data_IF_465673503664
#
_entry.id   IF_465673503664
#
_cell.length_a   1.000
_cell.length_b   1.000
_cell.length_c   1.000
_cell.angle_alpha   90.00
_cell.angle_beta   90.00
_cell.angle_gamma   90.00
#
_symmetry.space_group_name_H-M   'P 1'
#
loop_
_entity.id
_entity.type
_entity.pdbx_description
1 polymer ?
#
# COMPACT_ATOMS: atom_id res chain seq x y z
N UNK A 1 21.95 8.22 -0.87
CA UNK A 1 22.86 9.17 -1.45
C UNK A 1 23.53 9.82 -0.25
N UNK A 2 24.72 10.36 -0.22
CA UNK A 2 24.83 11.56 0.58
C UNK A 2 24.04 12.69 1.30
N UNK A 3 23.62 12.12 2.48
CA UNK A 3 23.19 13.39 3.20
C UNK A 3 21.30 12.57 3.72
N UNK A 4 21.44 11.02 2.97
CA UNK A 4 20.03 10.62 3.26
C UNK A 4 19.78 10.24 4.48
N UNK A 5 19.24 9.96 5.67
CA UNK A 5 18.86 9.54 6.71
C UNK A 5 18.79 9.08 6.74
N UNK A 6 18.41 7.40 7.64
CA UNK A 6 17.75 6.07 7.87
C UNK A 6 17.45 6.29 9.35
N UNK A 7 15.93 6.53 9.35
CA UNK A 7 16.09 5.57 11.27
C UNK A 7 14.67 4.48 11.54
N UNK A 8 14.88 3.43 11.82
CA UNK A 8 14.00 2.61 11.61
C UNK A 8 12.59 3.05 12.72
N UNK A 9 11.77 3.02 12.59
CA UNK A 9 9.97 3.66 13.25
C UNK A 9 9.65 2.72 13.82
N UNK A 10 9.28 2.32 15.31
CA UNK A 10 8.79 1.78 15.93
C UNK A 10 8.06 2.24 16.82
N UNK A 11 6.80 2.88 16.35
CA UNK A 11 6.19 3.63 17.09
C UNK A 11 5.00 3.25 16.69
N UNK A 12 3.83 3.34 17.77
CA UNK A 12 2.40 2.45 17.97
C UNK A 12 2.53 0.89 17.46
N UNK A 13 1.78 0.81 16.15
CA UNK A 13 1.77 -0.67 15.26
C UNK A 13 2.39 -0.59 14.56
N UNK A 14 3.15 0.93 13.75
CA UNK A 14 4.16 1.39 12.99
C UNK A 14 5.32 0.57 12.78
N UNK A 15 5.74 -0.27 12.29
CA UNK A 15 7.22 -0.92 12.00
C UNK A 15 7.86 -0.67 10.80
N UNK A 16 8.73 0.32 10.18
CA UNK A 16 8.69 0.54 9.23
C UNK A 16 10.46 1.45 9.37
N UNK A 17 10.55 1.65 8.35
CA UNK A 17 12.09 2.55 7.89
C UNK A 17 11.78 4.04 7.55
N UNK A 18 12.37 5.25 7.86
CA UNK A 18 12.03 6.68 8.02
C UNK A 18 13.43 6.76 7.18
N UNK A 19 13.09 7.49 6.18
CA UNK A 19 14.31 8.14 5.03
C UNK A 19 13.62 10.09 4.96
N UNK A 20 14.69 10.39 5.24
CA UNK A 20 14.67 12.04 5.52
C UNK A 20 15.53 12.38 4.66
N UNK A 21 15.57 13.44 3.47
CA UNK A 21 16.42 14.14 2.24
C UNK A 21 17.12 14.56 3.58
N UNK A 22 18.50 15.36 2.90
CA UNK A 22 19.60 16.56 3.82
C UNK A 22 19.11 17.78 3.68
N UNK A 23 19.04 18.55 4.78
CA UNK A 23 18.34 19.66 5.01
C UNK A 23 17.47 20.38 5.92
N UNK A 24 17.00 21.25 6.14
CA UNK A 24 16.36 21.54 6.99
C UNK A 24 14.68 21.60 6.80
N UNK A 25 14.53 21.61 5.13
CA UNK A 25 12.94 21.08 4.85
C UNK A 25 12.19 22.51 4.67
N UNK A 26 10.80 22.60 4.69
CA UNK A 26 9.89 21.59 5.21
C UNK A 26 10.26 20.80 3.57
N UNK A 27 9.57 19.15 3.59
CA UNK A 27 10.04 18.21 2.28
C UNK A 27 8.20 17.53 2.37
N UNK A 28 8.23 17.15 1.23
CA UNK A 28 6.68 16.40 0.88
C UNK A 28 7.30 14.96 0.97
N UNK A 29 6.24 14.68 1.93
CA UNK A 29 5.75 13.27 2.57
C UNK A 29 4.85 12.03 1.73
N UNK A 30 5.67 10.94 1.55
CA UNK A 30 5.53 9.58 1.18
C UNK A 30 5.39 8.41 2.16
N UNK A 31 4.45 8.03 1.57
CA UNK A 31 4.40 6.69 2.32
C UNK A 31 4.49 5.22 1.07
N UNK A 32 5.40 4.51 1.26
CA UNK A 32 5.94 3.43 0.76
C UNK A 32 5.48 2.19 1.03
N UNK A 33 4.60 1.76 0.39
CA UNK A 33 4.03 0.69 0.85
C UNK A 33 4.42 -0.46 -0.13
N UNK A 34 4.85 -1.40 0.49
CA UNK A 34 5.46 -2.76 -0.23
C UNK A 34 4.67 -3.69 0.54
N UNK A 35 4.28 -4.90 -0.12
CA UNK A 35 3.38 -6.26 0.65
C UNK A 35 3.93 -6.53 1.61
N UNK A 36 5.66 -7.17 1.17
CA UNK A 36 6.84 -7.25 2.32
C UNK A 36 7.85 -6.32 2.58
N UNK A 37 8.51 -6.58 3.57
CA UNK A 37 9.56 -4.85 4.21
C UNK A 37 10.39 -5.14 2.64
N UNK A 38 10.38 -3.49 1.84
CA UNK A 38 11.80 -3.43 1.42
C UNK A 38 11.52 -1.38 1.36
N UNK A 39 12.88 -1.35 1.13
CA UNK A 39 13.35 -0.04 1.37
C UNK A 39 14.37 0.43 0.38
N UNK A 40 14.02 -0.15 -0.82
CA UNK A 40 14.99 0.18 -2.19
C UNK A 40 14.19 1.11 -2.68
N UNK A 41 13.05 1.47 -2.55
CA UNK A 41 12.13 2.03 -3.31
C UNK A 41 12.22 3.68 -2.69
N UNK A 42 12.19 3.44 -0.89
CA UNK A 42 12.03 4.36 -0.38
C UNK A 42 13.40 5.29 -0.21
N UNK A 43 14.41 4.36 -0.32
CA UNK A 43 15.57 5.07 -0.07
C UNK A 43 15.70 6.16 -1.26
N UNK A 44 15.51 5.55 -2.64
CA UNK A 44 15.93 6.45 -3.74
C UNK A 44 14.91 7.57 -4.09
N UNK A 45 13.82 7.44 -3.46
CA UNK A 45 12.51 8.38 -3.18
C UNK A 45 13.40 9.40 -2.73
N UNK A 46 14.13 9.01 -1.27
CA UNK A 46 14.20 10.50 -0.11
C UNK A 46 15.19 10.96 -1.36
N UNK A 47 16.42 10.80 -1.86
CA UNK A 47 17.39 11.35 -2.82
C UNK A 47 16.60 12.06 -3.75
N UNK A 48 15.50 11.86 -3.77
CA UNK A 48 14.65 13.20 -4.45
C UNK A 48 13.82 14.37 -3.76
N UNK A 49 14.18 14.10 -2.70
CA UNK A 49 13.60 15.27 -1.97
C UNK A 49 12.13 14.95 -1.28
N UNK A 50 11.90 13.85 -0.83
CA UNK A 50 10.70 13.21 -0.30
C UNK A 50 11.36 12.61 1.16
N UNK A 51 10.48 13.09 2.21
CA UNK A 51 10.39 12.54 3.36
C UNK A 51 9.67 11.14 2.86
N UNK A 52 10.18 9.88 3.42
CA UNK A 52 9.55 8.84 2.54
C UNK A 52 9.60 7.89 4.07
N UNK A 53 8.66 7.28 4.46
CA UNK A 53 8.28 6.02 5.87
C UNK A 53 7.83 4.95 4.16
N UNK A 54 8.97 4.20 4.69
CA UNK A 54 8.80 2.93 3.65
C UNK A 54 8.12 1.53 4.81
N UNK A 55 6.74 1.11 4.82
CA UNK A 55 5.84 0.45 5.63
C UNK A 55 5.13 -0.71 4.72
N UNK A 56 5.72 -2.45 4.89
CA UNK A 56 5.05 -3.34 4.61
C UNK A 56 3.56 -3.79 5.48
N UNK A 57 2.84 -3.80 4.48
CA UNK A 57 1.03 -4.52 4.60
C UNK A 57 1.43 -6.16 5.55
N UNK A 58 2.41 -6.60 5.50
CA UNK A 58 2.63 -7.96 6.26
C UNK A 58 4.04 -7.79 6.81
N UNK A 59 3.98 -8.21 8.02
CA UNK A 59 5.80 -8.44 8.79
C UNK A 59 6.69 -9.74 8.61
N UNK A 60 5.33 -10.69 7.53
CA UNK A 60 6.12 -12.12 7.04
C UNK A 60 5.29 -12.31 5.55
N UNK A 61 4.87 -13.59 5.58
CA UNK A 61 4.18 -14.27 4.17
C UNK A 61 3.18 -13.50 4.35
N UNK A 62 2.26 -13.47 3.59
CA UNK A 62 1.02 -12.66 2.72
C UNK A 62 0.38 -13.69 3.54
N UNK A 63 0.24 -15.25 2.79
CA UNK A 63 -0.13 -16.94 3.05
C UNK A 63 -0.45 -16.60 4.17
N UNK A 64 0.49 -16.32 5.84
CA UNK A 64 0.32 -16.88 7.26
C UNK A 64 -0.90 -15.63 7.47
N UNK A 65 -1.28 -14.59 7.13
CA UNK A 65 -2.36 -13.88 7.19
C UNK A 65 -4.14 -13.91 6.84
N UNK A 66 -4.54 -14.25 8.16
CA UNK A 66 -6.24 -14.49 8.15
C UNK A 66 -6.93 -13.32 7.71
N UNK A 67 -6.35 -12.07 8.19
CA UNK A 67 -6.79 -10.83 8.31
C UNK A 67 -6.03 -9.46 8.12
N UNK A 68 -6.31 -8.91 7.28
CA UNK A 68 -5.51 -7.61 7.27
C UNK A 68 -6.52 -6.27 8.48
N UNK A 69 -5.26 -5.18 8.90
CA UNK A 69 -5.68 -4.13 9.23
C UNK A 69 -5.18 -3.14 8.75
N UNK A 70 -6.16 -2.17 8.56
CA UNK A 70 -5.64 -0.85 8.21
C UNK A 70 -4.98 -0.21 9.14
N UNK A 71 -5.31 -0.18 10.24
CA UNK A 71 -5.18 0.87 11.20
C UNK A 71 -3.31 0.83 11.32
N UNK A 72 -2.44 -0.04 11.06
CA UNK A 72 -1.18 0.31 11.31
C UNK A 72 -0.71 1.26 9.89
N UNK A 73 -1.40 1.19 8.74
CA UNK A 73 -1.02 2.02 7.82
C UNK A 73 -1.76 3.22 8.05
N UNK A 74 -2.86 3.56 8.35
CA UNK A 74 -3.51 4.44 8.91
C UNK A 74 -2.78 5.16 9.96
N UNK A 75 -2.28 4.52 11.00
CA UNK A 75 -1.28 5.29 12.04
C UNK A 75 0.08 5.75 11.20
N UNK A 76 0.98 4.76 10.34
CA UNK A 76 1.97 5.18 9.75
C UNK A 76 1.27 7.31 8.94
N UNK A 77 0.20 7.16 8.09
CA UNK A 77 -0.13 8.06 7.40
C UNK A 77 -0.40 9.66 8.73
N UNK A 78 -0.98 9.09 10.13
CA UNK A 78 -0.81 9.57 10.90
C UNK A 78 0.52 10.65 11.40
N UNK A 79 1.36 9.88 11.60
CA UNK A 79 2.66 10.01 11.98
C UNK A 79 3.51 10.76 11.11
N UNK A 80 3.37 10.88 9.72
CA UNK A 80 4.07 11.36 8.51
C UNK A 80 3.51 13.06 8.52
N UNK A 81 2.48 13.08 8.61
CA UNK A 81 1.54 14.52 9.12
C UNK A 81 1.81 15.11 10.30
N UNK A 82 2.69 14.71 11.34
CA UNK A 82 2.58 15.16 12.31
C UNK A 82 4.35 15.41 12.49
N UNK A 83 5.37 15.19 11.60
CA UNK A 83 6.39 14.96 11.74
C UNK A 83 7.03 16.84 11.26
N UNK A 84 7.58 17.20 11.65
CA UNK A 84 7.86 18.56 11.96
C UNK A 84 8.67 19.40 10.37
N UNK A 85 8.82 18.77 9.50
CA UNK A 85 9.70 18.81 8.65
C UNK A 85 8.94 18.65 7.45
N UNK A 86 7.92 17.66 7.56
CA UNK A 86 6.72 17.99 6.50
C UNK A 86 6.00 19.18 6.35
N UNK A 87 5.80 19.50 5.48
CA UNK A 87 5.64 20.86 4.48
C UNK A 87 3.70 20.78 4.74
N UNK A 88 3.19 19.94 3.79
CA UNK A 88 1.73 19.47 3.94
C UNK A 88 1.20 18.47 5.39
N UNK A 89 0.24 18.89 5.46
CA UNK A 89 -0.93 18.31 6.11
C UNK A 89 -1.16 16.82 5.42
N UNK A 90 -0.60 16.53 4.25
CA UNK A 90 -1.30 15.64 3.91
C UNK A 90 -0.22 14.79 3.28
N UNK A 91 -0.01 13.45 2.38
CA UNK A 91 0.93 12.39 2.58
C UNK A 91 0.50 12.08 1.09
N UNK A 92 1.23 11.69 0.44
CA UNK A 92 1.35 11.22 -1.01
C UNK A 92 0.96 9.02 -0.83
N UNK A 93 0.93 8.40 -1.24
CA UNK A 93 0.91 7.04 -1.51
C UNK A 93 1.75 6.27 -2.49
N UNK A 94 2.73 5.78 -2.52
CA UNK A 94 3.07 4.80 -3.70
C UNK A 94 3.24 3.65 -3.02
N UNK A 95 2.71 2.82 -3.98
CA UNK A 95 2.35 1.35 -3.89
C UNK A 95 2.85 0.32 -4.68
N UNK A 96 2.60 -1.07 -4.64
CA UNK A 96 2.89 -1.85 -5.86
C UNK A 96 2.16 -3.12 -5.49
N UNK A 97 0.83 -4.07 -6.12
CA UNK A 97 0.98 -5.27 -6.47
C UNK A 97 -0.17 -5.13 -4.84
N UNK A 98 -0.04 -6.15 -4.19
CA UNK A 98 -1.16 -6.35 -3.11
C UNK A 98 -1.15 -4.85 -2.28
N UNK A 99 -0.08 -4.56 -2.03
CA UNK A 99 0.15 -2.99 -1.30
C UNK A 99 -0.80 -1.82 -1.94
N UNK A 100 -1.26 -2.26 -3.49
CA UNK A 100 -1.64 -1.28 -3.87
C UNK A 100 -3.49 -1.09 -3.30
N UNK A 101 -3.92 -2.33 -3.27
CA UNK A 101 -5.33 -2.44 -2.67
C UNK A 101 -5.35 -1.89 -1.20
N UNK A 102 -4.00 -1.75 -0.26
CA UNK A 102 -4.36 -0.92 1.18
C UNK A 102 -4.36 0.64 0.93
N UNK A 103 -3.40 0.95 -0.44
CA UNK A 103 -3.33 2.51 -0.73
C UNK A 103 -4.07 2.92 -1.15
N UNK A 104 -5.42 1.72 -1.67
CA UNK A 104 -6.86 2.69 -2.36
C UNK A 104 -7.67 2.62 -0.99
N UNK A 105 -7.88 1.66 -0.27
CA UNK A 105 -8.52 1.72 1.34
C UNK A 105 -7.89 2.89 1.60
N UNK A 106 -6.87 3.04 2.09
CA UNK A 106 -6.16 4.60 2.96
C UNK A 106 -6.78 5.75 2.37
N UNK A 107 -6.47 5.59 0.89
CA UNK A 107 -7.54 7.43 0.42
C UNK A 107 -8.73 7.33 0.70
N UNK A 108 -9.72 5.91 0.69
CA UNK A 108 -10.91 5.86 1.12
C UNK A 108 -11.57 5.97 2.33
N UNK A 109 -10.79 5.73 3.10
CA UNK A 109 -11.17 5.45 4.85
C UNK A 109 -10.42 6.19 5.82
N UNK A 110 -9.25 7.11 5.50
CA UNK A 110 -8.56 7.64 6.09
C UNK A 110 -8.37 9.21 5.60
N UNK A 111 -8.06 10.06 6.52
CA UNK A 111 -7.86 11.19 6.18
C UNK A 111 -6.25 11.67 6.00
N UNK A 112 -5.95 12.75 5.00
CA UNK A 112 -4.56 12.54 4.81
C UNK A 112 -4.28 12.47 4.26
N UNK A 113 -4.70 11.82 3.25
CA UNK A 113 -3.76 11.04 2.21
C UNK A 113 -3.96 12.14 0.80
N UNK A 114 -3.45 12.76 0.51
CA UNK A 114 -3.40 13.64 -0.80
C UNK A 114 -3.32 12.50 -1.94
N UNK A 115 -2.55 11.69 -2.38
CA UNK A 115 -2.32 11.80 -3.55
C UNK A 115 -1.66 9.91 -4.11
N UNK A 116 -2.48 9.15 -4.59
CA UNK A 116 -1.73 7.76 -4.75
C UNK A 116 -1.09 7.46 -5.84
N UNK A 117 -0.33 6.95 -5.79
CA UNK A 117 0.49 6.29 -7.30
C UNK A 117 0.34 4.64 -6.85
N UNK A 118 -0.62 4.29 -7.49
CA UNK A 118 -0.93 2.84 -7.36
C UNK A 118 -0.32 2.47 -8.79
N UNK A 119 0.50 1.03 -8.67
CA UNK A 119 0.98 0.39 -9.61
C UNK A 119 0.79 -1.44 -9.13
N UNK A 120 0.46 -1.61 -10.55
CA UNK A 120 -0.22 -2.96 -10.87
C UNK A 120 -0.31 -3.87 -9.69
N UNK A 121 -1.50 -2.98 -9.18
CA UNK A 121 -2.63 -3.47 -8.38
C UNK A 121 -3.95 -4.59 -8.31
N UNK A 122 -4.95 -4.34 -7.43
CA UNK A 122 -6.09 -4.63 -7.92
C UNK A 122 -6.79 -3.50 -7.48
N UNK A 123 -8.52 -3.20 -7.78
CA UNK A 123 -9.30 -1.95 -7.59
C UNK A 123 -9.77 -3.23 -6.29
N UNK A 124 -9.72 -4.60 -6.25
CA UNK A 124 -10.63 -5.04 -5.03
C UNK A 124 -10.01 -5.09 -4.06
N UNK A 125 -10.54 -5.80 -2.68
CA UNK A 125 -9.43 -6.03 -1.91
C UNK A 125 -9.67 -7.65 -2.19
N UNK A 126 -8.04 -8.02 -2.23
CA UNK A 126 -8.02 -9.78 -2.63
C UNK A 126 -7.34 -10.36 -0.98
N UNK A 127 -7.66 -11.65 -1.32
CA UNK A 127 -6.41 -13.02 -0.62
C UNK A 127 -7.32 -12.25 1.04
N UNK A 128 -7.18 -11.47 1.69
CA UNK A 128 -7.82 -10.87 3.20
C UNK A 128 -9.01 -10.49 3.21
N UNK A 129 -9.97 -10.52 4.45
CA UNK A 129 -10.42 -9.57 4.65
C UNK A 129 -9.83 -8.27 5.25
N UNK A 130 -10.53 -6.98 4.89
CA UNK A 130 -9.80 -6.07 5.33
C UNK A 130 -10.69 -5.56 6.42
N UNK A 131 -10.11 -5.18 7.53
CA UNK A 131 -10.54 -4.23 8.96
C UNK A 131 -9.96 -3.18 8.84
N UNK A 132 -10.58 -2.33 9.43
CA UNK A 132 -10.22 -1.06 10.23
C UNK A 132 -11.40 -1.14 11.51
N UNK A 133 -10.53 -0.36 12.13
CA UNK A 133 -10.96 -0.07 13.69
C UNK A 133 -11.63 -1.10 14.47
N UNK A 134 -11.30 -2.19 13.96
CA UNK A 134 -11.85 -3.60 14.21
C UNK A 134 -13.37 -3.68 14.10
N UNK A 135 -13.53 -3.52 12.85
CA UNK A 135 -14.77 -3.71 11.71
C UNK A 135 -14.55 -4.24 10.45
N UNK A 136 -14.70 -5.20 9.96
CA UNK A 136 -14.28 -5.60 8.56
C UNK A 136 -15.01 -4.56 7.71
N UNK A 137 -14.52 -3.84 7.24
CA UNK A 137 -14.49 -2.96 5.79
C UNK A 137 -14.57 -3.37 4.40
N UNK A 138 -13.94 -4.18 4.20
CA UNK A 138 -14.26 -5.12 2.59
C UNK A 138 -13.82 -6.58 2.98
N UNK A 139 -14.71 -7.31 2.44
CA UNK A 139 -14.41 -8.86 2.06
C UNK A 139 -13.35 -9.39 1.43
N UNK A 140 -12.84 -10.61 1.50
CA UNK A 140 -11.89 -10.97 0.22
C UNK A 140 -12.17 -10.54 -0.86
N UNK A 141 -11.71 -10.47 -2.12
CA UNK A 141 -11.82 -11.55 -3.22
C UNK A 141 -10.86 -12.45 -3.12
N UNK A 142 -11.58 -14.02 -3.65
CA UNK A 142 -10.78 -15.07 -3.48
C UNK A 142 -10.47 -15.12 -5.22
N UNK A 143 -9.28 -16.55 -4.96
CA UNK A 143 -8.79 -16.81 -6.21
C UNK A 143 -8.86 -18.36 -6.14
N UNK A 144 -9.38 -19.21 -7.53
CA UNK A 144 -9.75 -19.97 -7.80
C UNK A 144 -8.31 -20.53 -8.13
N UNK A 145 -7.81 -21.31 -6.97
CA UNK A 145 -6.85 -22.11 -7.01
C UNK A 145 -6.32 -23.34 -8.28
N UNK A 146 -7.41 -23.88 -8.66
CA UNK A 146 -7.45 -24.86 -9.58
C UNK A 146 -7.11 -24.06 -11.47
N UNK A 147 -7.20 -22.86 -10.77
CA UNK A 147 -6.81 -21.30 -12.27
C UNK A 147 -5.19 -21.33 -12.24
N UNK A 148 -4.75 -21.55 -10.96
CA UNK A 148 -3.68 -20.71 -11.41
C UNK A 148 -2.50 -21.79 -11.74
N UNK A 149 -1.63 -20.75 -12.76
CA UNK A 149 -0.91 -22.13 -13.69
C UNK A 149 0.45 -21.55 -13.30
N UNK A 150 1.38 -22.50 -12.98
CA UNK A 150 2.64 -22.20 -12.42
C UNK A 150 3.60 -22.45 -13.62
N UNK A 151 4.79 -21.76 -13.24
CA UNK A 151 5.57 -21.43 -14.20
C UNK A 151 7.05 -22.54 -14.52
N UNK A 152 7.56 -22.21 -15.59
CA UNK A 152 8.71 -23.12 -15.16
C UNK A 152 9.57 -22.56 -14.36
N UNK A 153 9.54 -21.11 -13.89
CA UNK A 153 10.56 -21.14 -12.80
C UNK A 153 10.04 -20.79 -11.48
N UNK A 154 9.11 -21.39 -11.16
CA UNK A 154 8.44 -21.86 -10.12
C UNK A 154 7.66 -20.91 -9.87
N UNK A 155 7.40 -19.28 -10.76
CA UNK A 155 6.21 -18.40 -10.37
C UNK A 155 4.80 -19.06 -10.65
N UNK A 156 4.12 -18.13 -10.33
CA UNK A 156 2.86 -18.38 -10.28
C UNK A 156 1.61 -17.67 -11.11
N UNK A 157 1.51 -18.11 -12.04
CA UNK A 157 0.24 -16.72 -13.07
C UNK A 157 -0.85 -16.86 -12.23
N UNK A 158 -1.29 -16.15 -11.93
CA UNK A 158 -2.75 -16.03 -10.57
C UNK A 158 -3.88 -15.28 -11.35
N UNK A 159 -3.49 -14.02 -12.89
CA UNK A 159 -4.35 -13.32 -13.88
C UNK A 159 -5.52 -13.61 -14.19
N UNK A 160 -5.68 -15.16 -14.30
CA UNK A 160 -7.29 -16.01 -14.78
C UNK A 160 -7.76 -16.44 -13.37
N UNK A 161 -7.10 -16.65 -12.21
CA UNK A 161 -7.48 -17.44 -10.93
C UNK A 161 -8.46 -16.24 -10.07
N UNK A 162 -7.91 -14.85 -10.48
CA UNK A 162 -8.69 -14.64 -9.31
C UNK A 162 -10.31 -14.64 -9.98
N UNK A 163 -11.11 -14.04 -8.83
CA UNK A 163 -12.96 -13.84 -9.17
C UNK A 163 -12.95 -12.89 -9.45
N UNK A 164 -14.35 -12.40 -10.49
CA UNK A 164 -14.69 -11.25 -10.99
C UNK A 164 -15.21 -10.26 -10.28
N UNK A 165 -13.99 -9.53 -10.06
CA UNK A 165 -15.49 -8.65 -9.10
C UNK A 165 -16.43 -7.63 -9.52
N UNK A 166 -16.43 -7.86 -10.40
CA UNK A 166 -17.77 -7.17 -11.31
C UNK A 166 -19.30 -7.77 -11.08
N UNK A 167 -18.83 -9.31 -10.34
CA UNK A 167 -19.95 -10.18 -10.30
C UNK A 167 -20.92 -9.84 -9.41
N UNK A 168 -22.09 -9.87 -8.94
CA UNK A 168 -22.45 -9.67 -7.51
C UNK A 168 -22.46 -9.99 -6.48
N UNK A 169 -22.07 -11.14 -6.59
CA UNK A 169 -21.33 -11.70 -5.52
C UNK A 169 -20.56 -11.40 -4.43
N UNK A 170 -19.20 -10.66 -5.86
CA UNK A 170 -18.05 -10.38 -4.95
C UNK A 170 -18.16 -8.69 -5.36
N UNK A 171 -18.96 -7.93 -5.57
CA UNK A 171 -18.88 -6.49 -5.56
C UNK A 171 -18.54 -5.88 -4.47
N UNK A 172 -18.92 -6.54 -3.45
CA UNK A 172 -18.49 -6.30 -1.72
C UNK A 172 -17.14 -6.20 -1.74
N UNK A 173 -16.17 -6.53 -2.48
CA UNK A 173 -14.92 -6.27 -2.30
C UNK A 173 -14.12 -5.16 -3.03
N UNK A 174 -14.74 -4.49 -4.08
CA UNK A 174 -14.51 -3.54 -4.32
C UNK A 174 -13.99 -2.46 -3.87
N UNK A 175 -13.36 -1.67 -3.74
CA UNK A 175 -12.62 -1.00 -2.72
C UNK A 175 -13.77 0.85 -3.64
N UNK A 176 -14.30 1.55 -2.02
CA UNK A 176 -14.74 2.76 -2.95
C UNK A 176 -14.32 3.91 -3.24
N UNK A 177 -13.27 3.90 -4.09
CA UNK A 177 -12.57 4.92 -4.45
C UNK A 177 -13.11 6.50 -4.87
N UNK A 178 -14.69 5.97 -4.99
CA UNK A 178 -15.31 7.06 -5.34
C UNK A 178 -15.30 8.04 -3.78
N UNK A 179 -14.93 7.35 -2.46
CA UNK A 179 -15.29 8.60 -1.47
C UNK A 179 -14.02 8.80 -0.98
N UNK A 180 -12.84 8.69 -2.26
CA UNK A 180 -11.44 9.49 -1.82
C UNK A 180 -11.65 10.50 -2.26
N UNK A 181 -11.04 11.64 -1.35
CA UNK A 181 -10.45 12.69 -2.09
C UNK A 181 -9.16 13.22 -2.46
N UNK A 182 -8.39 11.89 -3.29
CA UNK A 182 -7.16 11.75 -3.35
C UNK A 182 -6.89 12.39 -5.02
N UNK A 183 -6.08 12.54 -5.40
CA UNK A 183 -5.12 12.29 -6.57
C UNK A 183 -4.63 10.60 -7.27
N UNK A 184 -5.14 10.16 -7.86
CA UNK A 184 -4.89 8.93 -8.79
C UNK A 184 -4.00 8.92 -10.06
N UNK A 185 -2.74 8.35 -9.83
CA UNK A 185 -2.11 7.69 -10.83
C UNK A 185 -2.10 6.44 -10.71
N UNK A 186 -2.87 5.78 -12.25
CA UNK A 186 -2.72 4.27 -12.10
C UNK A 186 -1.32 4.01 -13.28
N UNK A 187 -0.33 3.44 -12.76
CA UNK A 187 0.42 2.86 -13.64
C UNK A 187 0.14 1.00 -13.56
N UNK A 188 -0.36 0.81 -14.85
CA UNK A 188 -0.36 -0.89 -15.14
C UNK A 188 0.13 -1.20 -16.18
N UNK A 189 0.80 -2.09 -16.25
CA UNK A 189 1.98 -3.38 -17.34
C UNK A 189 0.45 -3.71 -17.65
N UNK A 190 0.63 -3.62 -19.51
CA UNK A 190 -0.13 -4.30 -20.39
C UNK A 190 -0.04 -5.61 -20.13
N UNK A 191 1.45 -6.12 -19.70
CA UNK A 191 1.76 -7.64 -19.69
C UNK A 191 1.98 -8.35 -18.06
N UNK A 192 0.89 -7.98 -17.26
CA UNK A 192 0.61 -8.15 -15.96
C UNK A 192 0.49 -9.30 -16.00
N UNK A 193 1.18 -10.40 -15.45
CA UNK A 193 0.37 -11.78 -15.19
C UNK A 193 -0.14 -12.81 -13.50
N UNK A 194 -0.25 -11.47 -12.99
CA UNK A 194 -0.99 -11.40 -11.66
C UNK A 194 -2.07 -10.88 -10.90
N UNK A 195 -2.34 -10.23 -12.22
CA UNK A 195 -3.85 -9.72 -11.77
C UNK A 195 -4.96 -9.67 -13.08
#
# INVERSE_FOLDING_TARGET
ADGVSRVPVEEGNIHGVLFTPPGEGPFPAVLDLSTVRSEKRGCLLANKGFIVLTVPVVNGKLSDSKELHLDHTAEAVRFLNQLPKVGSKRVGIISRSKASDIALSLSAFVPGVEAVVWINGCSANIFCPLYYKKRQILPALMVEIEKVIPTESGALMVKNAIHDSLKEENRATLIPIEKANSRFLFVASEDDMHW
#
